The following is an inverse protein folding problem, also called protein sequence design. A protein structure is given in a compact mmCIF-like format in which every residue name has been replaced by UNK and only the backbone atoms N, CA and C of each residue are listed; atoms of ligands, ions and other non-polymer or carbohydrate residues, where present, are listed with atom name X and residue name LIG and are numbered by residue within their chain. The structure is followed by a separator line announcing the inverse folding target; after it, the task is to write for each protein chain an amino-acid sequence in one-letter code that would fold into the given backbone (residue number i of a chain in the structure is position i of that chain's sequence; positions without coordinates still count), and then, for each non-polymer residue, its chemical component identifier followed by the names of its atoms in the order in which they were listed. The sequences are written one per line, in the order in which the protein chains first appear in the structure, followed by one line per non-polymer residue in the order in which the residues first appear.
data_IF_813773583241
#
_entry.id   IF_813773583241
#
_cell.length_a   1.000
_cell.length_b   1.000
_cell.length_c   1.000
_cell.angle_alpha   90.00
_cell.angle_beta   90.00
_cell.angle_gamma   90.00
#
_symmetry.space_group_name_H-M   'P 1'
#
loop_
_entity.id
_entity.type
_entity.pdbx_description
1 polymer ?
#
# COMPACT_ATOMS: atom_id res chain seq x y z
N UNK A 1 -6.84 8.71 -13.69
CA UNK A 1 -6.51 7.25 -13.30
C UNK A 1 -5.23 7.02 -14.29
N UNK A 2 -4.12 6.76 -14.09
CA UNK A 2 -2.94 6.21 -14.62
C UNK A 2 -3.14 4.71 -15.00
N UNK A 3 -3.06 4.26 -16.07
CA UNK A 3 -2.72 2.96 -16.95
C UNK A 3 -1.95 2.64 -16.36
N UNK A 4 -1.85 1.45 -15.73
CA UNK A 4 -0.24 0.70 -15.41
C UNK A 4 -0.10 0.55 -16.64
N UNK A 5 0.42 0.08 -17.21
CA UNK A 5 1.13 -0.21 -18.42
C UNK A 5 1.51 -1.83 -18.45
N UNK A 6 0.60 -2.82 -19.54
CA UNK A 6 1.36 -3.99 -18.78
C UNK A 6 2.89 -4.10 -19.61
N UNK A 7 3.63 -4.70 -18.59
CA UNK A 7 4.96 -5.17 -18.74
C UNK A 7 5.46 -6.54 -19.43
N UNK A 8 6.42 -6.83 -20.28
CA UNK A 8 7.03 -8.16 -20.24
C UNK A 8 7.13 -8.98 -19.11
N UNK A 9 7.66 -8.41 -18.11
CA UNK A 9 7.72 -9.22 -16.43
C UNK A 9 6.06 -9.64 -16.00
N UNK A 10 5.29 -8.69 -16.31
CA UNK A 10 4.06 -9.04 -15.91
C UNK A 10 3.24 -10.18 -17.23
N UNK A 11 3.67 -10.31 -18.24
CA UNK A 11 3.16 -10.96 -19.21
C UNK A 11 4.24 -12.36 -18.28
N UNK A 12 5.50 -12.57 -17.98
CA UNK A 12 6.19 -13.69 -17.69
C UNK A 12 5.73 -14.02 -16.48
N UNK A 13 5.18 -13.42 -15.33
CA UNK A 13 4.74 -13.50 -13.74
C UNK A 13 3.43 -14.27 -14.12
N UNK A 14 1.91 -13.75 -15.21
CA UNK A 14 1.15 -14.48 -15.29
C UNK A 14 1.38 -16.28 -15.74
N UNK A 15 2.41 -15.95 -16.79
CA UNK A 15 2.30 -17.31 -17.08
C UNK A 15 3.12 -18.10 -15.71
N UNK A 16 3.93 -18.09 -14.88
CA UNK A 16 4.22 -18.63 -13.81
C UNK A 16 3.24 -18.86 -12.85
N UNK A 17 2.45 -18.16 -13.05
CA UNK A 17 1.13 -18.26 -12.00
C UNK A 17 -0.06 -19.79 -12.44
N UNK A 18 0.07 -19.63 -13.58
CA UNK A 18 -0.88 -20.50 -14.71
C UNK A 18 0.34 -21.65 -14.69
N UNK A 19 1.18 -21.44 -14.49
CA UNK A 19 2.31 -23.32 -14.40
C UNK A 19 1.79 -23.67 -12.59
N UNK A 20 1.86 -22.80 -11.56
CA UNK A 20 2.05 -23.53 -10.65
C UNK A 20 0.16 -23.63 -10.04
N UNK A 21 -0.60 -22.98 -11.10
CA UNK A 21 -2.21 -23.86 -11.27
C UNK A 21 -1.91 -25.15 -11.17
N UNK A 22 -1.59 -25.03 -12.55
CA UNK A 22 -1.54 -26.19 -13.14
C UNK A 22 -1.03 -27.54 -12.26
N UNK A 23 -0.06 -27.00 -11.64
CA UNK A 23 1.21 -28.14 -10.81
C UNK A 23 0.35 -28.04 -9.53
N UNK A 24 -0.47 -27.36 -8.89
CA UNK A 24 -0.71 -27.18 -7.13
C UNK A 24 -2.24 -28.71 -7.80
N UNK A 25 -2.81 -28.35 -9.21
CA UNK A 25 -4.39 -29.28 -9.80
C UNK A 25 -3.24 -30.54 -10.20
N UNK A 26 -2.41 -31.33 -9.67
CA UNK A 26 -1.29 -32.10 -10.42
C UNK A 26 -1.30 -32.49 -11.97
N UNK A 27 -1.71 -31.44 -12.29
CA UNK A 27 -1.76 -31.48 -14.15
C UNK A 27 -0.81 -31.46 -14.73
N UNK A 28 0.02 -32.26 -15.77
CA UNK A 28 1.28 -32.41 -16.65
C UNK A 28 1.40 -31.09 -17.18
N UNK A 29 0.56 -30.58 -17.91
CA UNK A 29 0.02 -29.61 -19.22
C UNK A 29 -0.88 -28.70 -18.58
N UNK A 30 -0.51 -27.12 -18.46
CA UNK A 30 -1.35 -26.52 -18.38
C UNK A 30 -2.34 -26.07 -19.66
N UNK A 31 -3.77 -25.62 -18.97
CA UNK A 31 -4.55 -25.28 -20.15
C UNK A 31 -4.99 -24.15 -19.75
N UNK A 32 -6.48 -24.05 -20.91
CA UNK A 32 -7.06 -22.64 -20.64
C UNK A 32 -7.21 -22.30 -18.97
N UNK A 33 -8.13 -23.60 -18.52
CA UNK A 33 -8.65 -23.24 -17.19
C UNK A 33 -7.77 -22.34 -16.20
N UNK A 34 -6.35 -23.15 -16.26
CA UNK A 34 -5.19 -22.49 -15.23
C UNK A 34 -5.10 -21.06 -15.23
N UNK A 35 -5.06 -20.86 -16.69
CA UNK A 35 -5.03 -19.48 -17.22
C UNK A 35 -5.74 -18.47 -16.67
N UNK A 36 -7.11 -19.07 -17.06
CA UNK A 36 -8.37 -17.85 -16.71
C UNK A 36 -7.94 -18.00 -14.96
N UNK A 37 -7.87 -18.49 -14.06
CA UNK A 37 -7.82 -18.81 -12.84
C UNK A 37 -6.42 -18.06 -12.58
N UNK A 38 -5.46 -18.13 -13.34
CA UNK A 38 -4.60 -17.14 -12.83
C UNK A 38 -4.44 -15.17 -13.60
N UNK A 39 -5.16 -15.20 -14.57
CA UNK A 39 -5.97 -14.07 -14.67
C UNK A 39 -6.89 -13.44 -13.73
N UNK A 40 -7.84 -14.67 -13.25
CA UNK A 40 -8.43 -13.95 -12.01
C UNK A 40 -7.99 -13.23 -10.92
N UNK A 41 -7.26 -14.49 -10.51
CA UNK A 41 -5.57 -13.52 -9.11
C UNK A 41 -4.90 -12.61 -9.58
N UNK A 42 -4.65 -12.70 -10.95
CA UNK A 42 -3.94 -11.54 -10.94
C UNK A 42 -4.67 -10.27 -10.54
N UNK A 43 -6.33 -10.11 -11.63
CA UNK A 43 -6.89 -9.12 -11.84
C UNK A 43 -7.41 -8.81 -10.55
N UNK A 44 -7.10 -9.51 -9.29
CA UNK A 44 -7.73 -9.50 -7.90
C UNK A 44 -6.56 -8.82 -7.26
N UNK A 45 -5.22 -9.21 -7.69
CA UNK A 45 -4.23 -8.06 -7.10
C UNK A 45 -4.09 -7.01 -7.78
N UNK A 46 -4.45 -6.66 -8.53
CA UNK A 46 -4.11 -5.31 -9.17
C UNK A 46 -4.81 -4.49 -9.03
N UNK A 47 -6.10 -4.92 -8.82
CA UNK A 47 -7.56 -3.97 -8.38
C UNK A 47 -7.25 -3.57 -6.73
N UNK A 48 -6.71 -4.61 -5.68
CA UNK A 48 -6.45 -4.60 -4.85
C UNK A 48 -4.83 -3.63 -4.50
N UNK A 49 -4.04 -4.12 -5.78
CA UNK A 49 -2.84 -3.26 -5.58
C UNK A 49 -3.19 -1.36 -5.85
N UNK A 50 -4.12 -0.84 -6.46
CA UNK A 50 -4.36 0.07 -7.33
C UNK A 50 -5.61 0.60 -6.00
N UNK A 51 -6.16 -0.06 -5.60
CA UNK A 51 -7.20 0.45 -4.56
C UNK A 51 -6.07 0.94 -3.11
N UNK A 52 -5.34 0.22 -3.15
CA UNK A 52 -4.47 0.29 -1.76
C UNK A 52 -3.79 1.65 -1.88
N UNK A 53 -2.95 1.49 -2.96
CA UNK A 53 -2.11 2.71 -3.46
C UNK A 53 -0.59 2.22 -3.17
N UNK A 54 -0.37 0.89 -2.75
CA UNK A 54 0.45 0.16 -2.12
C UNK A 54 1.89 0.92 -2.73
N UNK A 55 2.56 1.40 -2.30
CA UNK A 55 3.81 1.62 -2.78
C UNK A 55 4.98 0.43 -2.43
N UNK A 56 6.10 0.85 -3.08
CA UNK A 56 6.96 -0.34 -3.28
C UNK A 56 7.62 -0.34 -1.60
N UNK A 57 7.41 0.49 -1.25
CA UNK A 57 7.86 0.23 0.00
C UNK A 57 6.84 -0.69 1.36
N UNK A 58 5.63 -0.46 1.10
CA UNK A 58 4.75 -1.21 1.47
C UNK A 58 4.44 -2.97 1.14
N UNK A 59 5.17 -3.40 -0.07
CA UNK A 59 5.10 -4.23 -0.82
C UNK A 59 6.33 -5.30 -0.15
N UNK A 60 7.41 -4.92 0.79
CA UNK A 60 8.12 -5.79 1.32
C UNK A 60 7.13 -5.42 2.81
N UNK A 61 6.60 -5.05 3.65
CA UNK A 61 6.35 -4.89 5.17
C UNK A 61 5.36 -6.32 5.44
N UNK A 62 5.10 -6.55 6.68
CA UNK A 62 4.73 -7.73 7.04
C UNK A 62 2.88 -7.27 7.13
N UNK A 63 2.26 -8.33 6.96
CA UNK A 63 0.80 -7.97 7.75
C UNK A 63 0.52 -7.39 8.77
N UNK A 64 1.15 -7.94 9.94
CA UNK A 64 1.46 -7.11 10.86
C UNK A 64 1.69 -4.75 10.87
N UNK A 65 2.91 -5.26 10.27
CA UNK A 65 3.19 -3.70 9.91
C UNK A 65 2.55 -3.05 9.44
N UNK A 66 1.70 -3.36 8.37
CA UNK A 66 1.04 -2.52 7.03
C UNK A 66 -0.46 -2.22 8.16
N UNK A 67 -0.73 -3.09 9.34
CA UNK A 67 -1.89 -2.93 10.00
C UNK A 67 -1.70 -1.75 11.06
N UNK A 68 -0.59 -1.84 11.37
CA UNK A 68 0.35 -0.30 11.89
C UNK A 68 0.14 0.43 11.37
N UNK A 69 0.11 0.75 10.71
CA UNK A 69 0.67 1.68 9.77
C UNK A 69 -0.82 2.23 9.04
N UNK A 70 -1.88 1.58 9.09
CA UNK A 70 -3.12 1.72 8.97
C UNK A 70 -3.92 2.63 9.64
N UNK A 71 -3.66 1.73 10.96
CA UNK A 71 -4.08 2.51 12.46
C UNK A 71 -3.62 3.97 12.22
N UNK A 72 -2.24 4.01 12.05
CA UNK A 72 -1.77 5.34 12.69
C UNK A 72 -2.16 6.43 11.57
N UNK A 73 -2.46 5.96 9.74
CA UNK A 73 -3.08 6.96 9.20
C UNK A 73 -4.32 6.91 9.74
N UNK A 74 -5.30 6.01 10.28
CA UNK A 74 -6.54 6.22 10.34
C UNK A 74 -6.68 7.92 11.68
N UNK A 75 -5.85 7.77 12.38
CA UNK A 75 -5.89 8.08 13.52
C UNK A 75 -5.07 9.61 13.01
N UNK A 76 -3.93 9.78 12.58
CA UNK A 76 -3.92 11.02 11.58
C UNK A 76 -5.03 11.94 10.71
N UNK A 77 -6.04 10.93 9.90
CA UNK A 77 -7.05 11.62 9.41
C UNK A 77 -8.09 12.13 10.43
N UNK A 78 -8.16 11.55 11.70
CA UNK A 78 -9.08 12.52 12.41
C UNK A 78 -8.38 13.44 12.98
N UNK A 79 -7.46 13.61 13.15
CA UNK A 79 -6.35 14.33 13.84
C UNK A 79 -6.28 16.32 13.05
N UNK A 80 -6.33 15.64 11.57
CA UNK A 80 -6.42 16.69 10.64
C UNK A 80 -6.93 16.73 9.37
N UNK A 81 -8.38 17.53 9.12
CA UNK A 81 -8.75 17.79 8.24
C UNK A 81 -8.40 17.74 6.60
N UNK A 82 -9.26 17.37 6.15
CA UNK A 82 -8.62 17.31 4.56
C UNK A 82 -8.23 19.01 4.34
N UNK A 83 -7.13 19.54 3.67
CA UNK A 83 -6.91 20.86 3.23
C UNK A 83 -5.84 21.18 4.59
N UNK A 84 -6.63 20.68 6.05
CA UNK A 84 -5.85 21.26 7.34
C UNK A 84 -4.00 21.21 7.34
N UNK A 85 -3.77 21.70 8.01
CA UNK A 85 -2.29 21.49 8.73
C UNK A 85 -2.41 21.88 10.49
N UNK A 86 -1.23 20.74 10.47
CA UNK A 86 -0.90 20.72 12.12
C UNK A 86 0.84 20.62 12.00
N UNK A 87 1.43 21.25 12.83
CA UNK A 87 2.78 21.24 13.60
C UNK A 87 2.60 19.65 13.53
N UNK A 88 3.75 18.83 13.55
CA UNK A 88 4.64 18.06 13.09
C UNK A 88 4.73 17.56 14.61
N UNK A 89 5.28 18.20 15.73
CA UNK A 89 5.52 17.84 16.96
C UNK A 89 3.68 17.76 17.64
N UNK A 90 3.01 18.33 17.59
CA UNK A 90 2.01 18.03 18.10
C UNK A 90 1.26 16.66 17.37
N UNK A 91 1.64 16.63 16.38
CA UNK A 91 0.63 15.23 15.49
C UNK A 91 1.26 14.09 16.25
N UNK A 92 2.60 13.80 16.16
CA UNK A 92 3.82 13.25 16.69
C UNK A 92 3.57 12.94 18.41
N UNK A 93 3.28 13.98 19.43
CA UNK A 93 3.18 13.84 20.34
C UNK A 93 1.32 13.11 20.94
N UNK A 94 0.31 13.32 19.51
CA UNK A 94 -0.89 12.98 19.82
C UNK A 94 -0.74 11.41 19.49
N UNK A 95 0.07 10.86 18.61
CA UNK A 95 0.07 9.88 17.97
C UNK A 95 0.61 9.21 19.39
N UNK A 96 2.01 9.68 20.05
CA UNK A 96 2.91 8.61 20.91
C UNK A 96 1.43 8.82 21.90
N UNK A 97 0.70 9.73 22.07
CA UNK A 97 -0.19 9.32 23.62
C UNK A 97 -1.31 8.06 22.98
N UNK A 98 -1.31 7.93 22.05
CA UNK A 98 -2.46 6.89 21.45
C UNK A 98 -1.57 5.78 21.68
N UNK A 99 -0.61 5.72 21.98
CA UNK A 99 0.19 4.22 22.20
C UNK A 99 0.86 3.84 20.46
N UNK A 100 1.03 4.47 19.59
CA UNK A 100 1.93 3.87 18.50
C UNK A 100 2.88 4.33 18.90
N UNK A 101 4.06 3.39 17.92
CA UNK A 101 5.51 3.24 18.35
C UNK A 101 6.00 4.23 17.17
N UNK A 102 7.28 4.84 17.52
CA UNK A 102 7.77 5.31 16.49
C UNK A 102 8.46 4.97 15.28
N UNK A 103 8.63 3.90 14.90
CA UNK A 103 8.26 3.34 13.72
C UNK A 103 7.72 3.05 12.87
N UNK A 104 6.31 2.93 13.40
CA UNK A 104 5.22 2.74 12.66
C UNK A 104 4.73 4.23 12.61
N UNK A 105 5.09 4.91 13.32
CA UNK A 105 4.59 6.61 13.05
C UNK A 105 5.54 7.17 11.83
N UNK A 106 6.69 6.68 11.41
CA UNK A 106 7.40 7.40 10.84
C UNK A 106 7.51 6.69 9.75
N UNK A 107 7.13 5.16 9.33
CA UNK A 107 6.81 4.60 8.34
C UNK A 107 5.67 5.26 8.04
N UNK A 108 4.47 5.20 8.64
CA UNK A 108 2.72 5.84 7.96
C UNK A 108 3.33 6.94 7.12
N UNK A 109 4.01 7.90 8.14
CA UNK A 109 4.28 9.46 7.20
C UNK A 109 4.98 9.19 6.02
N UNK A 110 5.59 8.35 5.90
CA UNK A 110 6.78 8.04 4.51
C UNK A 110 5.60 7.81 3.57
N UNK A 111 4.87 6.94 4.03
CA UNK A 111 3.83 6.05 3.17
C UNK A 111 2.68 7.03 2.45
N UNK A 112 2.63 7.94 3.39
CA UNK A 112 1.21 9.19 2.84
C UNK A 112 1.85 10.11 2.29
N UNK A 113 2.90 10.67 2.51
CA UNK A 113 4.11 11.55 1.72
C UNK A 113 4.26 10.63 0.53
N UNK A 114 4.47 9.77 -0.02
CA UNK A 114 4.71 9.14 -1.39
C UNK A 114 3.53 8.96 -2.52
N UNK A 115 2.42 8.95 -0.98
CA UNK A 115 1.01 8.96 -2.01
C UNK A 115 0.44 10.13 -2.02
N UNK A 116 0.88 11.12 -1.84
CA UNK A 116 0.72 12.28 -1.37
C UNK A 116 -0.88 12.48 -0.97
N UNK A 117 -1.12 11.90 -0.22
CA UNK A 117 -1.91 12.24 0.92
C UNK A 117 -1.38 13.28 2.15
N UNK A 118 -0.41 13.25 2.27
CA UNK A 118 0.20 14.11 3.33
C UNK A 118 1.64 15.44 2.75
N UNK A 119 1.52 16.53 2.69
CA UNK A 119 2.86 17.24 2.70
C UNK A 119 3.65 18.08 4.21
N UNK A 120 5.33 17.79 4.11
CA UNK A 120 5.41 18.92 4.91
C UNK A 120 6.42 19.80 4.51
N UNK A 121 5.63 20.67 5.15
CA UNK A 121 5.85 22.12 4.67
C UNK A 121 6.65 22.84 6.04
N UNK A 122 7.21 23.89 5.42
CA UNK A 122 8.37 24.91 6.55
C UNK A 122 9.13 23.81 7.15
N UNK A 123 10.21 23.55 6.57
CA UNK A 123 11.52 22.67 7.12
C UNK A 123 11.28 21.21 7.65
N UNK A 124 9.50 20.75 7.33
CA UNK A 124 9.11 19.13 8.18
C UNK A 124 8.55 20.07 9.42
N UNK A 125 8.24 21.10 9.78
CA UNK A 125 7.69 21.38 11.18
C UNK A 125 6.38 21.66 10.92
N UNK A 126 5.87 21.78 9.92
CA UNK A 126 4.14 21.51 9.63
C UNK A 126 4.04 20.64 8.62
N UNK A 127 2.96 19.22 8.82
CA UNK A 127 2.12 18.80 8.16
C UNK A 127 0.88 19.12 7.37
N UNK A 128 0.78 18.92 6.37
CA UNK A 128 -0.47 19.45 5.75
C UNK A 128 -1.30 18.25 4.89
N UNK A 129 -2.85 18.39 5.19
CA UNK A 129 -2.84 17.04 4.57
C UNK A 129 -3.34 17.47 3.02
N UNK A 130 -3.78 16.77 2.26
CA UNK A 130 -3.80 17.09 1.09
C UNK A 130 -5.17 16.42 0.48
N UNK A 131 -5.12 15.37 0.83
CA UNK A 131 -6.46 14.24 0.59
C UNK A 131 -6.76 13.09 2.04
#
# INVERSE_FOLDING_TARGET
HGVIPITVRQLEALIRITESVAKACLAREANIVHAQEALRLFRVSTLNAAASGLTTLEAYMTDAMLAAVRNVERRMAMLIPIGGSAPTSRVKESLFRAGFDENSVNTALRVMERRDDVTLINERKTIRRNK
#
